data_IF_266243511989
#
_entry.id   IF_266243511989
#
_cell.length_a   1.000
_cell.length_b   1.000
_cell.length_c   1.000
_cell.angle_alpha   90.00
_cell.angle_beta   90.00
_cell.angle_gamma   90.00
#
_symmetry.space_group_name_H-M   'P 1'
#
loop_
_entity.id
_entity.type
_entity.pdbx_description
1 polymer ?
#
# COMPACT_ATOMS: atom_id res chain seq x y z
N UNK A 1 26.27 -52.88 -0.11
CA UNK A 1 27.61 -52.15 0.59
C UNK A 1 27.76 -50.90 -0.49
N UNK A 2 27.78 -49.97 -0.19
CA UNK A 2 28.09 -48.60 -1.11
C UNK A 2 26.56 -48.13 -1.73
N UNK A 3 25.39 -47.46 -1.11
CA UNK A 3 24.77 -46.66 -1.39
C UNK A 3 24.65 -45.65 0.25
N UNK A 4 25.37 -45.64 0.73
CA UNK A 4 25.39 -44.47 1.94
C UNK A 4 26.52 -43.55 1.43
N UNK A 5 26.63 -42.62 1.63
CA UNK A 5 27.58 -41.55 1.34
C UNK A 5 27.15 -40.91 -0.05
N UNK A 6 25.96 -39.93 -0.27
CA UNK A 6 25.74 -39.22 -1.26
C UNK A 6 24.34 -37.85 -0.33
N UNK A 7 23.59 -38.20 0.57
CA UNK A 7 22.38 -37.11 0.95
C UNK A 7 23.08 -36.44 2.38
N UNK A 8 24.59 -35.85 1.99
CA UNK A 8 24.84 -35.27 2.88
C UNK A 8 25.32 -33.67 2.47
N UNK A 9 24.81 -33.57 1.32
CA UNK A 9 25.53 -32.43 0.91
C UNK A 9 24.34 -31.46 -0.13
N UNK A 10 22.61 -31.44 0.34
CA UNK A 10 21.60 -31.30 0.08
C UNK A 10 20.72 -30.53 1.56
N UNK A 11 21.27 -30.30 2.51
CA UNK A 11 21.09 -29.41 3.45
C UNK A 11 21.63 -28.15 3.81
N UNK A 12 22.88 -27.51 3.05
CA UNK A 12 24.00 -26.49 2.75
C UNK A 12 23.48 -25.20 2.38
N UNK A 13 22.16 -24.65 2.51
CA UNK A 13 21.80 -23.83 2.34
C UNK A 13 20.48 -23.10 3.40
N UNK A 14 21.00 -23.71 4.53
CA UNK A 14 20.47 -22.64 5.57
C UNK A 14 20.88 -21.12 5.32
N UNK A 15 21.28 -20.05 4.99
CA UNK A 15 21.54 -18.94 5.25
C UNK A 15 21.87 -18.63 6.51
N UNK A 16 22.91 -18.74 7.35
CA UNK A 16 23.18 -18.22 8.25
C UNK A 16 22.58 -16.87 8.48
N UNK A 17 20.98 -17.04 9.08
CA UNK A 17 20.44 -15.48 9.00
C UNK A 17 21.76 -14.97 10.10
N UNK A 18 22.25 -12.94 9.50
CA UNK A 18 22.61 -12.52 10.06
C UNK A 18 22.40 -12.13 11.31
N UNK A 19 22.38 -12.84 12.30
CA UNK A 19 21.49 -12.83 13.67
C UNK A 19 22.51 -11.73 14.31
N UNK A 20 21.97 -10.29 14.58
CA UNK A 20 22.29 -9.35 15.31
C UNK A 20 22.46 -8.68 16.68
N UNK A 21 23.22 -8.46 17.63
CA UNK A 21 22.68 -7.79 18.88
C UNK A 21 21.26 -7.03 19.14
N UNK A 22 20.31 -6.94 19.45
CA UNK A 22 18.68 -6.26 19.52
C UNK A 22 19.66 -4.90 19.99
N UNK A 23 20.52 -4.90 19.98
CA UNK A 23 21.19 -3.44 20.59
C UNK A 23 21.10 -2.80 19.34
N UNK A 24 21.71 -3.07 18.82
CA UNK A 24 21.79 -2.75 17.50
C UNK A 24 21.09 -2.43 16.63
N UNK A 25 19.93 -3.55 16.15
CA UNK A 25 18.96 -3.25 15.24
C UNK A 25 18.30 -2.00 15.83
N UNK A 26 17.77 -2.07 17.47
CA UNK A 26 17.12 -1.24 17.93
C UNK A 26 17.34 0.53 17.92
N UNK A 27 18.77 0.55 17.75
CA UNK A 27 19.53 2.02 17.36
C UNK A 27 19.02 2.81 16.85
N UNK A 28 18.73 2.27 15.59
CA UNK A 28 17.99 3.15 14.73
C UNK A 28 16.75 3.81 14.73
N UNK A 29 16.00 3.10 15.97
CA UNK A 29 14.75 3.14 16.39
C UNK A 29 14.55 4.21 17.55
N UNK A 30 15.50 4.54 17.74
CA UNK A 30 16.07 5.49 20.11
C UNK A 30 16.10 7.03 19.88
N UNK A 31 15.30 7.62 18.12
CA UNK A 31 14.89 8.78 18.07
C UNK A 31 13.69 9.24 18.59
N UNK A 32 13.80 10.39 19.94
CA UNK A 32 12.67 10.69 20.53
C UNK A 32 11.63 11.88 19.50
N UNK A 33 12.66 11.94 18.28
CA UNK A 33 11.58 12.47 17.63
C UNK A 33 10.91 12.06 16.66
N UNK A 34 11.18 10.94 16.15
CA UNK A 34 10.30 10.01 15.19
C UNK A 34 9.22 9.16 15.70
N UNK A 35 8.26 9.06 14.69
CA UNK A 35 7.67 7.91 14.85
C UNK A 35 8.00 6.69 14.34
N UNK A 36 7.81 5.40 15.23
CA UNK A 36 8.13 4.14 14.91
C UNK A 36 7.22 3.78 14.60
N UNK A 37 6.66 3.07 13.21
CA UNK A 37 5.48 2.29 12.84
C UNK A 37 6.14 0.71 13.11
N UNK A 38 5.37 0.21 13.86
CA UNK A 38 4.97 -1.06 14.45
C UNK A 38 4.26 -2.20 13.40
N UNK A 39 5.01 -3.26 13.20
CA UNK A 39 3.99 -4.11 12.52
C UNK A 39 4.60 -5.92 12.89
N UNK A 40 3.75 -6.41 13.63
CA UNK A 40 3.92 -8.09 14.34
C UNK A 40 2.83 -8.69 13.46
N UNK A 41 3.58 -9.87 12.23
CA UNK A 41 2.75 -11.25 12.19
C UNK A 41 3.37 -12.71 12.90
N UNK A 42 1.92 -12.92 13.33
CA UNK A 42 2.34 -14.66 13.82
C UNK A 42 1.97 -15.51 13.09
N UNK A 43 2.22 -16.58 12.78
CA UNK A 43 1.69 -17.96 12.23
C UNK A 43 1.89 -19.02 13.45
N UNK A 44 0.74 -19.32 13.86
CA UNK A 44 0.31 -20.57 14.65
C UNK A 44 1.04 -22.41 13.89
N UNK A 45 2.16 -22.73 14.68
CA UNK A 45 2.63 -23.84 13.85
C UNK A 45 1.93 -25.12 13.17
N UNK A 46 0.88 -25.24 13.88
CA UNK A 46 0.11 -26.33 13.94
C UNK A 46 -1.35 -25.82 13.01
N UNK A 47 -2.33 -25.14 13.27
CA UNK A 47 -3.53 -24.25 12.70
C UNK A 47 -3.38 -23.84 11.15
N UNK A 48 -2.21 -23.21 11.31
CA UNK A 48 -1.62 -22.18 10.21
C UNK A 48 -2.51 -21.01 10.47
N UNK A 49 -3.16 -21.00 11.97
CA UNK A 49 -4.01 -19.20 12.37
C UNK A 49 -3.34 -18.40 12.12
N UNK A 50 -3.47 -17.26 12.39
CA UNK A 50 -2.41 -15.54 11.79
C UNK A 50 -2.71 -15.37 12.93
N UNK A 51 -2.57 -14.08 13.49
CA UNK A 51 -2.69 -12.65 13.98
C UNK A 51 -1.63 -11.82 13.84
N UNK A 52 -2.12 -10.80 13.87
CA UNK A 52 -1.20 -9.26 13.45
C UNK A 52 -1.16 -8.45 14.31
N UNK A 53 -0.72 -7.39 14.94
CA UNK A 53 -0.56 -6.53 15.20
C UNK A 53 0.14 -5.18 14.92
N UNK A 54 -0.52 -3.87 14.90
CA UNK A 54 0.01 -2.98 14.06
C UNK A 54 -0.09 -1.78 15.14
N UNK A 55 0.94 -0.65 14.79
CA UNK A 55 0.42 0.59 15.52
C UNK A 55 1.60 1.70 15.41
N UNK A 56 1.33 2.60 16.37
CA UNK A 56 2.77 3.45 16.47
C UNK A 56 3.55 2.87 17.56
N UNK A 57 4.89 3.46 17.64
CA UNK A 57 5.43 3.26 19.13
C UNK A 57 6.60 4.69 18.88
N UNK A 58 6.53 5.22 20.17
CA UNK A 58 8.08 6.45 20.05
C UNK A 58 8.96 5.74 21.13
N UNK A 59 9.91 6.53 21.10
CA UNK A 59 11.35 5.99 21.93
C UNK A 59 11.07 7.23 23.49
N UNK A 60 11.51 6.76 24.45
CA UNK A 60 11.35 6.91 25.52
C UNK A 60 12.31 6.35 26.73
N UNK A 61 13.25 6.93 27.60
CA UNK A 61 14.34 6.65 27.78
C UNK A 61 15.21 4.91 27.29
N UNK A 62 15.40 5.15 26.43
CA UNK A 62 15.59 3.81 25.78
C UNK A 62 14.88 2.87 25.50
N UNK A 63 13.60 3.04 25.79
CA UNK A 63 12.40 1.78 25.89
C UNK A 63 11.46 2.62 24.74
N UNK A 64 10.99 1.73 23.47
CA UNK A 64 10.01 1.91 22.17
C UNK A 64 8.34 1.69 23.46
N UNK A 65 7.75 2.76 23.36
CA UNK A 65 6.18 2.35 23.84
C UNK A 65 5.68 2.63 22.82
N UNK A 66 4.31 2.12 23.18
CA UNK A 66 3.10 2.52 22.04
C UNK A 66 2.44 3.96 21.98
N UNK A 67 2.23 4.66 20.87
CA UNK A 67 1.80 5.70 20.95
C UNK A 67 0.47 5.70 20.57
N UNK A 68 -0.40 5.77 21.70
CA UNK A 68 -1.84 5.31 21.24
C UNK A 68 -2.06 3.67 21.52
N UNK A 69 -2.89 3.34 20.71
CA UNK A 69 -3.34 1.84 20.80
C UNK A 69 -2.92 0.86 19.80
N UNK A 70 -1.99 -0.10 20.43
CA UNK A 70 -1.67 -1.14 18.85
C UNK A 70 -2.91 -1.95 18.79
N UNK A 71 -3.39 -2.31 17.45
CA UNK A 71 -4.41 -3.00 17.08
C UNK A 71 -4.07 -4.36 16.85
N UNK A 72 -4.59 -5.70 17.35
CA UNK A 72 -4.30 -6.75 17.13
C UNK A 72 -5.69 -7.52 16.26
N UNK A 73 -5.01 -7.71 15.56
CA UNK A 73 -5.85 -8.49 14.21
C UNK A 73 -5.51 -9.88 13.87
N UNK A 74 -7.28 -10.63 14.86
CA UNK A 74 -7.10 -12.08 14.50
C UNK A 74 -7.72 -12.71 13.06
N UNK A 75 -6.91 -13.84 12.66
CA UNK A 75 -7.72 -14.54 11.13
C UNK A 75 -8.59 -15.75 11.39
N UNK A 76 -9.15 -15.93 12.20
CA UNK A 76 -10.06 -16.88 12.26
C UNK A 76 -11.50 -16.62 11.13
N UNK A 77 -11.68 -15.69 11.25
CA UNK A 77 -12.21 -15.21 9.82
C UNK A 77 -12.18 -14.21 9.00
N UNK A 78 -11.50 -14.45 7.93
CA UNK A 78 -11.55 -13.72 6.67
C UNK A 78 -12.29 -12.74 5.83
N UNK A 79 -13.23 -12.98 6.62
CA UNK A 79 -14.77 -12.22 5.87
C UNK A 79 -14.74 -10.57 6.54
N UNK A 80 -14.99 -10.03 5.51
CA UNK A 80 -14.98 -8.45 6.12
C UNK A 80 -16.50 -7.82 5.34
N UNK A 81 -17.32 -6.83 6.26
CA UNK A 81 -18.20 -6.07 5.74
C UNK A 81 -18.89 -6.34 4.20
N UNK A 82 -20.07 -6.51 3.64
CA UNK A 82 -20.22 -6.88 2.02
C UNK A 82 -19.58 -7.24 1.43
N UNK A 83 -19.63 -8.60 1.51
CA UNK A 83 -18.51 -9.73 0.66
C UNK A 83 -17.10 -9.42 0.48
N UNK A 84 -16.39 -8.57 0.76
CA UNK A 84 -15.07 -8.42 1.03
C UNK A 84 -14.66 -9.10 1.78
N UNK A 85 -13.48 -9.47 1.52
CA UNK A 85 -12.06 -10.66 2.19
C UNK A 85 -10.83 -9.73 2.73
N UNK A 86 -10.24 -10.04 3.79
CA UNK A 86 -9.28 -9.26 4.45
C UNK A 86 -8.66 -10.61 4.99
N UNK A 87 -7.03 -10.57 5.02
CA UNK A 87 -6.94 -11.92 5.99
C UNK A 87 -7.35 -12.12 7.38
N UNK A 88 -8.00 -10.99 7.96
CA UNK A 88 -8.11 -10.84 9.45
C UNK A 88 -10.09 -10.03 9.75
N UNK A 89 -10.04 -10.30 10.37
CA UNK A 89 -11.81 -9.87 10.95
C UNK A 89 -11.14 -8.54 11.77
N UNK A 90 -11.30 -7.00 10.75
CA UNK A 90 -11.29 -5.97 11.59
C UNK A 90 -12.50 -5.65 12.26
N UNK A 91 -13.39 -5.64 12.03
CA UNK A 91 -14.63 -5.69 13.30
C UNK A 91 -14.23 -6.39 14.34
N UNK A 92 -13.49 -7.59 14.52
CA UNK A 92 -13.26 -8.17 16.22
C UNK A 92 -11.52 -7.53 16.28
N UNK A 93 -11.03 -6.98 15.91
CA UNK A 93 -9.92 -6.41 16.63
C UNK A 93 -10.22 -5.82 17.80
N UNK A 94 -9.07 -6.43 18.77
CA UNK A 94 -8.38 -5.92 20.27
C UNK A 94 -7.74 -4.81 19.77
N UNK A 95 -7.59 -3.94 21.03
CA UNK A 95 -6.81 -3.50 21.22
C UNK A 95 -5.74 -2.98 22.89
N UNK A 96 -4.31 -2.91 22.64
CA UNK A 96 -3.52 -2.96 23.51
C UNK A 96 -2.82 -1.54 24.14
N UNK A 97 -2.83 -0.93 24.85
CA UNK A 97 -1.68 -0.21 25.35
C UNK A 97 -0.47 -0.39 26.05
N UNK A 98 -0.05 -1.37 26.08
CA UNK A 98 0.85 -1.80 27.56
C UNK A 98 2.47 -2.53 26.17
N UNK A 99 2.21 -2.14 25.33
CA UNK A 99 3.15 -2.85 23.68
C UNK A 99 4.82 -1.61 24.54
N UNK A 100 5.84 -2.59 24.72
CA UNK A 100 6.92 -2.25 25.25
C UNK A 100 8.84 -2.92 24.78
N UNK A 101 9.28 -2.20 23.63
CA UNK A 101 10.31 -2.98 23.72
C UNK A 101 11.70 -1.77 23.59
N UNK A 102 12.43 -2.62 24.31
CA UNK A 102 13.49 -2.36 25.50
C UNK A 102 14.84 -2.93 24.34
N UNK A 103 15.54 -1.76 24.16
CA UNK A 103 16.95 -2.13 23.77
C UNK A 103 17.54 -3.28 23.56
N UNK A 104 17.36 -3.89 24.75
CA UNK A 104 18.37 -5.32 24.73
C UNK A 104 17.43 -6.67 24.49
N UNK A 105 16.18 -6.32 23.52
CA UNK A 105 15.59 -7.36 22.48
C UNK A 105 14.33 -7.65 23.26
N UNK A 106 14.10 -7.82 25.21
CA UNK A 106 12.90 -8.08 25.60
C UNK A 106 11.61 -6.77 24.79
N UNK A 107 10.87 -7.54 24.98
CA UNK A 107 9.17 -7.56 23.95
C UNK A 107 8.30 -7.40 25.40
N UNK A 108 7.18 -6.94 25.56
CA UNK A 108 6.41 -6.93 26.66
C UNK A 108 5.23 -6.58 25.50
N UNK A 109 4.02 -7.84 25.32
CA UNK A 109 3.31 -7.32 24.25
C UNK A 109 1.93 -8.16 25.50
N UNK A 110 0.68 -7.56 25.80
CA UNK A 110 -0.32 -8.14 26.66
C UNK A 110 -0.06 -8.28 27.79
N UNK A 111 1.18 -7.65 28.25
CA UNK A 111 1.69 -7.78 29.93
C UNK A 111 3.06 -9.01 29.93
N UNK A 112 2.72 -9.55 28.74
CA UNK A 112 3.70 -11.37 28.15
C UNK A 112 5.07 -10.70 28.48
N UNK A 113 6.41 -10.79 29.05
CA UNK A 113 7.46 -10.66 27.97
C UNK A 113 7.84 -11.80 27.54
N UNK A 114 8.72 -11.17 26.38
CA UNK A 114 9.10 -12.12 25.08
C UNK A 114 10.91 -11.53 24.40
N UNK A 115 11.35 -12.59 23.99
CA UNK A 115 13.05 -12.45 23.72
C UNK A 115 12.65 -12.21 21.94
N UNK A 116 13.13 -10.99 21.52
CA UNK A 116 13.37 -10.83 20.30
C UNK A 116 14.84 -11.68 19.74
N UNK A 117 14.83 -11.94 18.76
CA UNK A 117 15.57 -12.51 17.60
C UNK A 117 15.63 -11.42 16.67
N UNK A 118 17.18 -11.10 16.76
CA UNK A 118 16.86 -9.43 15.54
C UNK A 118 17.86 -10.09 14.50
N UNK A 119 17.86 -9.27 13.23
CA UNK A 119 18.25 -10.07 11.88
C UNK A 119 19.02 -7.98 11.41
N UNK A 120 20.11 -8.73 10.62
CA UNK A 120 20.62 -7.15 9.76
C UNK A 120 19.40 -6.73 8.79
N UNK A 121 18.89 -7.21 8.54
CA UNK A 121 17.77 -7.00 7.24
C UNK A 121 16.74 -6.04 7.75
N UNK A 122 16.99 -5.65 8.69
CA UNK A 122 15.53 -5.11 9.45
C UNK A 122 14.25 -5.83 10.09
N UNK A 123 14.52 -6.84 10.34
CA UNK A 123 13.03 -7.24 11.24
C UNK A 123 13.54 -8.55 12.00
N UNK A 124 12.83 -8.67 12.91
CA UNK A 124 13.27 -9.03 14.78
C UNK A 124 12.36 -10.29 14.28
N UNK A 125 12.56 -11.66 14.78
CA UNK A 125 11.23 -12.22 15.67
C UNK A 125 11.35 -13.27 16.84
N UNK A 126 9.86 -13.59 17.26
CA UNK A 126 10.17 -14.72 18.71
C UNK A 126 9.47 -15.35 18.63
N UNK A 127 9.25 -16.05 19.53
CA UNK A 127 8.35 -17.38 19.45
C UNK A 127 7.98 -17.06 20.98
N UNK A 128 6.10 -17.97 20.58
CA UNK A 128 5.43 -17.84 21.84
C UNK A 128 4.44 -18.82 21.57
N UNK A 129 3.89 -19.58 22.83
CA UNK A 129 3.43 -20.88 22.61
C UNK A 129 3.82 -22.01 21.18
N UNK A 130 2.57 -22.04 20.16
CA UNK A 130 2.73 -22.42 19.51
C UNK A 130 3.12 -21.25 17.67
N UNK A 131 3.34 -20.36 18.23
CA UNK A 131 3.40 -18.96 17.04
C UNK A 131 4.49 -18.73 16.88
N UNK A 132 4.96 -18.90 15.76
CA UNK A 132 6.05 -17.86 15.41
C UNK A 132 5.56 -16.41 14.96
N UNK A 133 6.47 -15.28 15.40
CA UNK A 133 6.12 -14.27 15.15
C UNK A 133 7.44 -13.27 14.30
N UNK A 134 7.06 -12.26 13.55
CA UNK A 134 8.10 -11.51 12.32
C UNK A 134 7.38 -10.14 13.30
N UNK A 135 8.71 -9.57 13.44
CA UNK A 135 8.26 -8.13 13.70
C UNK A 135 8.99 -6.93 12.94
N UNK A 136 8.49 -6.12 11.98
CA UNK A 136 8.93 -4.86 11.42
C UNK A 136 8.60 -3.56 12.00
N UNK A 137 9.85 -2.85 12.09
CA UNK A 137 9.68 -1.28 12.59
C UNK A 137 10.35 -0.40 11.38
N UNK A 138 9.96 0.76 10.94
CA UNK A 138 9.91 1.71 10.49
C UNK A 138 10.14 3.40 11.40
N UNK A 139 10.86 3.84 11.33
CA UNK A 139 10.75 5.15 11.48
C UNK A 139 10.74 6.20 10.93
N UNK A 140 10.01 7.49 10.60
CA UNK A 140 9.82 8.33 10.41
C UNK A 140 9.40 9.70 10.98
N UNK A 141 9.66 10.47 10.58
CA UNK A 141 9.10 11.88 11.00
C UNK A 141 8.21 12.33 11.79
N UNK A 142 6.93 11.67 10.99
CA UNK A 142 5.18 11.68 11.20
C UNK A 142 4.81 9.63 10.81
N UNK A 143 3.93 10.35 11.95
CA UNK A 143 3.14 8.30 12.07
C UNK A 143 2.10 8.52 10.35
N UNK A 144 2.43 7.72 9.61
CA UNK A 144 1.76 7.63 8.46
C UNK A 144 0.88 6.62 8.88
N UNK A 145 -0.87 6.95 8.23
CA UNK A 145 -1.36 5.96 8.09
C UNK A 145 -1.32 5.10 8.05
N UNK A 146 -1.70 3.76 9.01
CA UNK A 146 -1.86 2.19 8.58
C UNK A 146 -3.18 1.32 8.20
N UNK A 147 -2.79 1.42 6.99
CA UNK A 147 -4.19 1.12 5.88
C UNK A 147 -4.87 -0.53 6.39
N UNK A 148 -3.51 -1.48 6.39
CA UNK A 148 -3.91 -2.72 6.53
C UNK A 148 -4.73 -3.14 8.01
N UNK A 149 -5.88 -3.94 7.66
CA UNK A 149 -6.86 -4.32 8.82
C UNK A 149 -7.45 -3.23 9.57
N UNK A 150 -7.90 -1.94 8.59
CA UNK A 150 -9.59 -1.19 8.69
C UNK A 150 -10.73 -1.77 8.38
N UNK A 151 -11.40 -1.24 9.05
CA UNK A 151 -12.85 -2.02 8.97
C UNK A 151 -13.05 -1.39 7.76
N UNK A 152 -14.02 -2.27 6.88
CA UNK A 152 -14.66 -2.24 5.71
C UNK A 152 -15.33 -1.33 5.29
N UNK A 153 -15.86 -0.05 5.96
CA UNK A 153 -16.74 0.75 5.90
C UNK A 153 -16.34 1.15 3.78
N UNK A 154 -17.98 0.40 3.50
CA UNK A 154 -18.12 1.35 2.17
C UNK A 154 -18.15 3.03 2.31
N UNK A 155 -17.13 3.80 1.21
CA UNK A 155 -17.36 5.41 1.25
C UNK A 155 -18.61 5.15 1.06
N UNK A 156 -19.50 6.37 1.52
CA UNK A 156 -21.07 6.81 0.94
C UNK A 156 -21.10 7.28 -0.36
N UNK A 157 -21.64 6.50 -0.95
CA UNK A 157 -22.20 6.77 -2.77
C UNK A 157 -22.89 7.72 -2.94
N UNK A 158 -21.85 8.85 -3.44
CA UNK A 158 -22.48 9.92 -3.87
C UNK A 158 -22.31 10.01 -5.58
N UNK A 159 -23.31 9.89 -6.23
CA UNK A 159 -23.58 10.49 -7.99
C UNK A 159 -23.30 12.17 -7.84
N UNK A 160 -22.38 12.07 -8.97
CA UNK A 160 -22.31 13.77 -9.03
C UNK A 160 -22.59 13.44 -10.85
N UNK A 161 -23.51 14.57 -11.34
CA UNK A 161 -23.96 14.92 -12.51
C UNK A 161 -22.43 15.15 -13.46
N UNK A 162 -22.10 14.71 -15.21
CA UNK A 162 -21.16 15.34 -16.04
C UNK A 162 -20.72 16.85 -15.98
N UNK A 163 -19.43 17.08 -15.79
CA UNK A 163 -18.63 18.54 -16.21
C UNK A 163 -18.23 18.39 -17.39
N UNK A 164 -18.99 19.62 -18.02
CA UNK A 164 -18.61 20.18 -19.36
C UNK A 164 -17.82 21.43 -19.44
N UNK A 165 -16.90 21.35 -19.80
CA UNK A 165 -15.99 22.69 -19.53
C UNK A 165 -15.86 23.35 -21.05
N UNK A 166 -15.62 24.58 -21.52
CA UNK A 166 -16.11 25.74 -22.41
C UNK A 166 -14.82 25.62 -23.35
N UNK A 167 -14.46 25.86 -24.73
CA UNK A 167 -13.87 27.09 -25.69
C UNK A 167 -12.58 25.94 -25.92
N UNK A 168 -12.63 24.94 -26.22
CA UNK A 168 -10.96 24.13 -26.67
C UNK A 168 -11.47 23.80 -28.21
N UNK A 169 -10.48 24.15 -29.09
CA UNK A 169 -9.68 23.48 -30.65
C UNK A 169 -10.35 22.08 -30.37
N UNK A 170 -9.86 21.54 -28.81
CA UNK A 170 -10.44 20.05 -29.11
C UNK A 170 -11.60 20.05 -27.42
N UNK A 171 -12.39 19.43 -27.75
CA UNK A 171 -13.36 19.41 -27.10
C UNK A 171 -13.33 17.97 -26.68
N UNK A 172 -13.61 18.17 -25.03
CA UNK A 172 -13.66 15.98 -24.36
C UNK A 172 -14.50 15.98 -23.70
N UNK A 173 -15.45 14.92 -23.29
CA UNK A 173 -15.98 14.24 -22.54
C UNK A 173 -15.55 13.53 -21.59
N UNK A 174 -15.93 13.33 -20.61
CA UNK A 174 -15.15 12.36 -19.36
C UNK A 174 -16.43 11.86 -18.75
N UNK A 175 -16.30 9.87 -18.90
CA UNK A 175 -17.07 9.51 -18.14
C UNK A 175 -16.69 8.30 -17.10
N UNK A 176 -17.13 8.17 -16.08
CA UNK A 176 -16.26 6.96 -15.15
C UNK A 176 -17.11 5.92 -15.59
N UNK A 177 -16.18 5.15 -16.62
CA UNK A 177 -16.36 4.06 -16.82
C UNK A 177 -17.03 2.58 -15.70
N UNK A 178 -15.74 2.76 -14.37
CA UNK A 178 -15.95 2.42 -13.24
C UNK A 178 -15.11 2.86 -12.15
N UNK A 179 -15.93 2.40 -10.59
CA UNK A 179 -15.22 3.11 -9.76
C UNK A 179 -15.29 1.81 -8.57
N UNK A 180 -13.79 1.83 -8.11
CA UNK A 180 -13.44 0.88 -7.07
C UNK A 180 -12.73 1.65 -5.80
N UNK A 181 -12.63 1.10 -4.99
CA UNK A 181 -11.72 1.67 -3.53
C UNK A 181 -10.52 0.44 -3.50
N UNK A 182 -9.71 0.56 -3.49
CA UNK A 182 -8.24 0.27 -3.57
C UNK A 182 -7.19 1.02 -2.28
N UNK A 183 -7.60 0.33 -0.95
CA UNK A 183 -6.36 0.82 -0.12
C UNK A 183 -6.91 2.10 0.44
N UNK A 184 -8.16 2.56 0.18
CA UNK A 184 -8.66 3.44 0.59
C UNK A 184 -8.94 5.19 -0.18
N UNK A 185 -7.85 4.77 -1.17
CA UNK A 185 -8.32 5.47 -2.25
C UNK A 185 -9.51 5.11 -3.34
N UNK A 186 -10.27 6.08 -2.98
CA UNK A 186 -11.27 5.89 -4.44
C UNK A 186 -10.55 5.99 -5.96
N UNK A 187 -10.11 5.25 -6.48
CA UNK A 187 -9.67 4.48 -7.91
C UNK A 187 -10.96 4.89 -8.96
N UNK A 188 -11.22 5.73 -10.08
CA UNK A 188 -11.89 5.80 -11.05
C UNK A 188 -11.25 5.56 -12.20
N UNK A 189 -11.81 4.52 -13.02
CA UNK A 189 -11.76 3.87 -14.11
C UNK A 189 -12.53 5.57 -15.14
N UNK A 190 -11.80 6.19 -15.81
CA UNK A 190 -12.47 7.25 -16.59
C UNK A 190 -11.83 6.71 -17.99
N UNK A 191 -13.25 6.80 -18.77
CA UNK A 191 -13.26 7.02 -20.07
C UNK A 191 -12.96 8.74 -20.81
N UNK A 192 -12.52 8.69 -21.55
CA UNK A 192 -12.27 10.35 -22.14
C UNK A 192 -12.17 10.13 -23.54
N UNK A 193 -13.20 10.63 -24.22
CA UNK A 193 -13.27 10.84 -25.69
C UNK A 193 -13.08 12.24 -26.07
N UNK A 194 -12.16 12.45 -26.89
CA UNK A 194 -11.41 14.42 -27.43
C UNK A 194 -12.44 14.12 -28.50
N UNK A 195 -12.05 15.10 -29.18
CA UNK A 195 -12.72 15.24 -30.61
C UNK A 195 -11.98 17.19 -31.19
N UNK A 196 -11.80 16.25 -32.50
CA UNK A 196 -10.81 18.10 -32.64
C UNK A 196 -12.14 18.46 -33.15
N UNK A 197 -12.25 19.68 -33.02
CA UNK A 197 -13.36 20.77 -33.66
C UNK A 197 -12.71 21.74 -34.55
N UNK A 198 -11.61 21.64 -34.56
CA UNK A 198 -11.09 22.86 -35.52
C UNK A 198 -11.21 21.93 -37.16
N UNK A 199 -11.10 23.14 -38.29
CA UNK A 199 -11.38 22.46 -40.07
C UNK A 199 -10.29 21.69 -40.22
N UNK A 200 -8.92 22.18 -39.37
CA UNK A 200 -7.85 21.60 -40.16
C UNK A 200 -7.55 19.80 -39.34
N UNK A 201 -6.46 18.89 -39.66
CA UNK A 201 -5.93 17.99 -39.06
C UNK A 201 -5.00 18.67 -38.28
N UNK A 202 -5.00 17.90 -36.99
CA UNK A 202 -3.82 18.08 -35.98
C UNK A 202 -2.96 17.04 -35.95
N UNK A 203 -1.68 17.13 -36.23
CA UNK A 203 -0.62 16.50 -35.79
C UNK A 203 0.21 16.38 -34.76
N UNK A 204 -0.26 17.26 -33.85
CA UNK A 204 0.81 16.99 -32.27
C UNK A 204 -0.74 17.55 -31.78
N UNK A 205 -1.19 16.60 -30.54
CA UNK A 205 -2.14 16.56 -29.57
C UNK A 205 -1.77 16.02 -28.00
N UNK A 206 -1.28 17.51 -27.62
CA UNK A 206 -0.67 17.14 -25.96
C UNK A 206 -1.61 17.38 -25.24
N UNK A 207 -1.59 16.72 -24.52
CA UNK A 207 -2.67 16.23 -23.24
C UNK A 207 -2.36 16.53 -22.06
N UNK A 208 -2.36 17.65 -21.00
CA UNK A 208 -2.05 18.33 -19.89
C UNK A 208 -3.14 17.81 -18.94
N UNK A 209 -2.95 17.73 -17.63
CA UNK A 209 -3.49 17.75 -16.46
C UNK A 209 -2.56 18.10 -15.35
N UNK A 210 -3.23 18.76 -14.19
CA UNK A 210 -2.42 19.38 -13.13
C UNK A 210 -2.93 18.64 -11.91
N UNK A 211 -4.21 18.22 -12.02
CA UNK A 211 -4.74 16.87 -11.09
C UNK A 211 -4.72 15.91 -11.19
N UNK A 212 -4.66 15.20 -11.96
CA UNK A 212 -5.27 13.74 -12.67
C UNK A 212 -4.64 12.32 -11.99
N UNK A 213 -2.96 12.88 -11.85
CA UNK A 213 -2.19 11.64 -11.84
C UNK A 213 -2.42 10.46 -11.89
N UNK A 214 -3.10 9.44 -12.82
CA UNK A 214 -3.42 8.37 -13.17
C UNK A 214 -2.03 6.89 -12.56
N UNK A 215 -2.69 6.32 -12.21
CA UNK A 215 -1.97 5.13 -11.83
C UNK A 215 -1.47 4.22 -13.17
N UNK A 216 -2.87 4.01 -14.05
CA UNK A 216 -2.87 3.31 -15.37
C UNK A 216 -3.80 4.27 -16.55
N UNK A 217 -2.95 4.06 -17.66
CA UNK A 217 -3.06 4.88 -18.70
C UNK A 217 -2.89 3.98 -19.97
N UNK A 218 -4.06 4.03 -20.83
CA UNK A 218 -4.75 3.65 -22.44
C UNK A 218 -4.86 4.58 -23.68
N UNK A 219 -4.01 4.19 -24.49
CA UNK A 219 -4.55 4.82 -25.62
C UNK A 219 -4.15 5.92 -25.49
N UNK A 220 -3.19 6.58 -24.61
CA UNK A 220 -1.79 7.64 -24.89
C UNK A 220 -0.46 7.66 -24.54
N UNK A 221 -0.23 8.05 -25.11
CA UNK A 221 1.81 8.31 -24.83
C UNK A 221 2.07 8.92 -24.09
N UNK A 222 3.20 8.84 -23.04
CA UNK A 222 4.15 9.64 -22.33
C UNK A 222 5.18 10.04 -22.63
N UNK A 223 5.11 11.48 -22.92
CA UNK A 223 5.94 12.29 -23.75
C UNK A 223 6.21 13.72 -23.20
N UNK A 224 7.82 13.51 -22.32
CA UNK A 224 8.02 14.76 -20.88
C UNK A 224 6.69 14.57 -20.06
N UNK A 225 6.78 16.23 -19.40
CA UNK A 225 5.43 16.53 -18.54
C UNK A 225 3.99 16.02 -19.41
N UNK A 226 3.84 15.99 -20.62
CA UNK A 226 2.31 15.54 -20.93
C UNK A 226 1.77 14.55 -22.14
N UNK A 227 0.72 14.18 -22.27
CA UNK A 227 0.68 12.62 -22.89
C UNK A 227 0.26 13.42 -24.39
N UNK A 228 0.89 12.46 -25.48
CA UNK A 228 0.39 12.46 -26.77
C UNK A 228 -0.41 11.62 -27.38
N UNK A 229 -0.98 11.01 -28.81
CA UNK A 229 -1.11 10.23 -29.33
C UNK A 229 -0.02 9.16 -29.28
N UNK A 230 -0.92 8.19 -29.71
CA UNK A 230 0.02 6.77 -30.17
C UNK A 230 0.69 6.82 -31.61
N UNK A 231 1.41 6.62 -31.69
CA UNK A 231 2.12 6.87 -32.71
C UNK A 231 2.02 6.31 -34.58
N UNK A 232 0.78 5.44 -34.32
CA UNK A 232 0.31 5.03 -35.15
C UNK A 232 -1.39 5.57 -35.68
N UNK A 233 -1.49 7.01 -34.71
CA UNK A 233 -2.31 7.92 -35.19
C UNK A 233 -1.28 9.10 -35.31
N UNK A 234 -0.95 9.11 -36.69
CA UNK A 234 -0.11 10.00 -37.65
C UNK A 234 -0.92 11.27 -37.86
N UNK A 235 -1.67 11.75 -37.71
CA UNK A 235 -2.89 12.83 -37.43
C UNK A 235 -4.03 12.51 -36.74
N UNK A 236 -4.68 13.78 -36.51
CA UNK A 236 -5.90 13.67 -35.82
C UNK A 236 -7.50 14.55 -37.05
N UNK A 237 -7.58 13.43 -37.44
CA UNK A 237 -7.76 14.66 -38.64
C UNK A 237 -9.33 15.50 -38.20
N UNK A 238 -10.22 16.75 -38.86
CA UNK A 238 -11.48 17.53 -38.29
C UNK A 238 -12.42 16.30 -38.36
N UNK A 239 -12.82 16.87 -36.83
CA UNK A 239 -14.24 16.23 -36.54
C UNK A 239 -14.05 14.95 -36.16
N UNK A 240 -12.77 14.13 -36.04
CA UNK A 240 -12.77 13.07 -35.56
C UNK A 240 -12.70 12.97 -34.16
N UNK A 241 -12.97 11.69 -34.04
CA UNK A 241 -12.93 11.40 -32.06
C UNK A 241 -11.61 10.49 -31.55
N UNK A 242 -11.33 10.35 -31.15
CA UNK A 242 -10.29 9.25 -30.29
C UNK A 242 -10.55 9.06 -28.57
N UNK A 243 -10.72 7.80 -28.43
CA UNK A 243 -10.57 7.74 -26.76
C UNK A 243 -9.77 6.94 -26.27
N UNK A 244 -9.91 7.60 -24.92
CA UNK A 244 -8.26 7.29 -23.98
C UNK A 244 -8.91 6.91 -22.80
N UNK A 245 -8.29 6.34 -21.62
CA UNK A 245 -8.44 5.67 -20.07
C UNK A 245 -7.57 5.75 -19.39
N UNK A 246 -7.81 6.05 -18.57
CA UNK A 246 -7.17 5.80 -17.10
C UNK A 246 -7.46 5.63 -15.95
N UNK A 247 -6.68 5.27 -14.59
CA UNK A 247 -7.49 4.63 -13.75
C UNK A 247 -6.89 6.23 -12.19
N UNK A 248 -7.38 6.63 -11.42
CA UNK A 248 -7.04 7.61 -10.80
C UNK A 248 -7.59 7.97 -9.41
N UNK A 249 -7.21 8.40 -8.71
CA UNK A 249 -7.44 8.72 -7.09
C UNK A 249 -8.07 10.04 -7.27
N UNK A 250 -7.73 10.44 -8.32
CA UNK A 250 -8.38 11.89 -8.16
C UNK A 250 -9.95 11.54 -8.90
N UNK A 251 -10.51 12.73 -8.23
CA UNK A 251 -12.20 12.74 -8.41
C UNK A 251 -12.32 14.18 -9.24
N UNK A 252 -12.61 13.93 -10.00
CA UNK A 252 -12.89 14.78 -11.51
C UNK A 252 -11.72 16.12 -11.69
N UNK A 253 -11.18 14.79 -12.82
CA UNK A 253 -9.75 15.16 -13.35
C UNK A 253 -9.91 16.55 -14.37
N UNK A 254 -9.20 17.33 -14.72
CA UNK A 254 -9.48 18.10 -15.69
C UNK A 254 -8.40 18.06 -16.88
N UNK A 255 -8.76 18.64 -17.97
CA UNK A 255 -7.39 18.60 -19.32
C UNK A 255 -7.86 19.76 -19.71
N UNK A 256 -6.07 20.13 -20.08
CA UNK A 256 -5.78 21.11 -20.98
C UNK A 256 -5.36 20.50 -22.67
N UNK A 257 -5.58 20.95 -23.48
CA UNK A 257 -5.67 20.17 -24.63
C UNK A 257 -4.25 21.17 -25.63
N UNK A 258 -3.05 21.43 -26.17
CA UNK A 258 -2.20 21.91 -26.42
C UNK A 258 -2.30 21.20 -28.01
N UNK A 259 -1.49 22.23 -29.26
CA UNK A 259 -1.56 21.40 -30.64
C UNK A 259 -0.18 22.15 -30.96
#
# INVERSE_FOLDING_TARGET
>A
MKLFILISILIGVIAAQNVIPCSQFLAAYNDPSKCVTLSVAGVHSLSLAQEGYKGYLYSSNNVLRNNGKITNLQTYETYCNNGKRQPFSAPDAFYYDDVKIFTNGSFILKGVQNELTCYSDGFATYRRDYFFYSLALRAAATCEPLYYGEACQGAPVVTVPPVTSPSASVSFTVTVDNQWTTLGVVFYQYGVTIKNNESNDLKDVKVSSSNWAPTEIWGLVKSGDFYILPSYISSFPAGATHSFGFVSATKNPTFSFTK
#
